data_IF_012469605776
#
_entry.id   IF_012469605776
#
_cell.length_a   1.000
_cell.length_b   1.000
_cell.length_c   1.000
_cell.angle_alpha   90.00
_cell.angle_beta   90.00
_cell.angle_gamma   90.00
#
_symmetry.space_group_name_H-M   'P 1'
#
loop_
_entity.id
_entity.type
_entity.pdbx_description
1 polymer ?
#
# COMPACT_ATOMS: atom_id res chain seq x y z
N UNK A 1 9.67 15.50 27.05
CA UNK A 1 9.47 14.37 26.83
C UNK A 1 9.76 13.42 27.47
N UNK A 2 8.81 12.96 27.75
CA UNK A 2 9.03 11.69 29.22
C UNK A 2 9.76 10.56 28.99
N UNK A 3 10.77 10.65 29.66
CA UNK A 3 11.76 9.67 29.82
C UNK A 3 10.87 8.09 29.93
N UNK A 4 11.03 7.43 28.91
CA UNK A 4 10.77 6.44 29.01
C UNK A 4 11.74 5.30 29.42
N UNK A 5 11.73 5.46 30.68
CA UNK A 5 12.45 4.09 31.24
C UNK A 5 11.82 2.55 30.51
N UNK A 6 13.10 2.26 30.08
CA UNK A 6 12.82 0.44 30.22
C UNK A 6 12.63 -0.42 31.16
N UNK A 7 11.14 -0.25 31.40
CA UNK A 7 11.79 -1.70 33.03
C UNK A 7 11.17 -3.21 32.93
N UNK A 8 10.96 -3.99 33.69
CA UNK A 8 10.51 -4.89 33.37
C UNK A 8 9.14 -5.45 32.98
N UNK A 9 8.42 -4.18 33.89
CA UNK A 9 6.59 -4.20 33.11
C UNK A 9 6.33 -3.99 31.54
N UNK A 10 7.81 -3.51 30.97
CA UNK A 10 7.97 -2.93 29.79
C UNK A 10 7.47 -4.45 28.37
N UNK A 11 7.75 -5.50 29.43
CA UNK A 11 8.04 -7.04 28.46
C UNK A 11 6.19 -7.27 28.49
N UNK A 12 5.94 -7.64 27.56
CA UNK A 12 4.79 -7.99 26.79
C UNK A 12 4.61 -9.33 26.39
N UNK A 13 3.98 -10.22 26.61
CA UNK A 13 4.01 -11.70 26.31
C UNK A 13 2.48 -11.85 25.44
N UNK A 14 2.34 -12.93 24.81
CA UNK A 14 1.24 -12.79 23.77
C UNK A 14 0.81 -12.50 22.89
N UNK A 15 -0.34 -13.00 21.54
CA UNK A 15 -0.44 -12.58 20.58
C UNK A 15 -1.25 -10.97 21.42
N UNK A 16 -0.58 -9.91 20.44
CA UNK A 16 -1.57 -8.70 20.71
C UNK A 16 -2.21 -8.60 18.94
N UNK A 17 -3.40 -8.41 19.10
CA UNK A 17 -4.46 -8.19 17.92
C UNK A 17 -3.99 -6.46 17.90
N UNK A 18 -3.28 -6.06 16.43
CA UNK A 18 -3.28 -4.69 16.26
C UNK A 18 -4.03 -4.51 14.83
N UNK A 19 -4.34 -2.98 14.71
CA UNK A 19 -5.04 -2.91 13.48
C UNK A 19 -4.23 -3.31 12.62
N UNK A 20 -4.72 -2.86 11.37
CA UNK A 20 -3.99 -3.87 9.99
C UNK A 20 -3.44 -2.69 9.47
N UNK A 21 -2.25 -2.91 8.74
CA UNK A 21 -1.29 -2.16 7.57
C UNK A 21 -1.32 -2.47 6.62
N UNK A 22 -2.17 -2.51 5.45
CA UNK A 22 -2.07 -3.04 4.18
C UNK A 22 -1.73 -2.39 3.24
N UNK A 23 -0.97 -2.95 2.38
CA UNK A 23 -0.83 -2.29 0.60
C UNK A 23 -1.34 -2.92 0.32
N UNK A 24 -2.25 -2.50 -1.33
CA UNK A 24 -2.77 -3.25 -1.98
C UNK A 24 -2.42 -2.53 -3.41
N UNK A 25 -1.87 -3.29 -4.55
CA UNK A 25 -1.38 -2.89 -5.81
C UNK A 25 -2.05 -3.72 -6.84
N UNK A 26 -1.88 -2.77 -7.48
CA UNK A 26 -2.29 -3.61 -9.01
C UNK A 26 -2.73 -2.84 -10.12
N UNK A 27 -2.96 -3.25 -11.54
CA UNK A 27 -3.40 -2.72 -12.44
C UNK A 27 -4.44 -1.31 -11.91
N UNK A 28 -4.37 -0.22 -13.09
CA UNK A 28 -5.88 0.58 -13.06
C UNK A 28 -7.26 0.03 -13.30
N UNK A 29 -7.83 0.32 -13.15
CA UNK A 29 -9.03 0.28 -13.18
C UNK A 29 -9.33 -1.36 -12.37
N UNK A 30 -8.64 -1.88 -11.82
CA UNK A 30 -8.58 -3.15 -11.14
C UNK A 30 -9.94 -2.98 -9.66
N UNK A 31 -9.78 -1.81 -9.41
CA UNK A 31 -11.23 -1.86 -7.95
C UNK A 31 -10.31 -1.60 -7.11
N UNK A 32 -9.49 -0.99 -6.69
CA UNK A 32 -8.13 -0.87 -5.75
C UNK A 32 -9.72 0.36 -4.82
N UNK A 33 -9.20 1.33 -5.36
CA UNK A 33 -10.33 2.52 -4.47
C UNK A 33 -11.33 1.91 -3.99
N UNK A 34 -12.41 1.04 -4.95
CA UNK A 34 -13.44 0.45 -4.30
C UNK A 34 -12.98 -0.59 -3.23
N UNK A 35 -12.15 -0.94 -3.36
CA UNK A 35 -11.75 -2.60 -2.23
C UNK A 35 -11.57 -1.57 -0.82
N UNK A 36 -11.12 -0.18 -1.07
CA UNK A 36 -10.89 0.75 0.10
C UNK A 36 -11.65 1.48 0.78
N UNK A 37 -12.49 2.26 -0.07
CA UNK A 37 -14.03 2.48 0.11
C UNK A 37 -15.02 1.78 0.98
N UNK A 38 -14.53 0.11 0.54
CA UNK A 38 -15.59 -0.16 1.25
C UNK A 38 -15.49 -0.61 3.20
N UNK A 39 -14.27 -0.29 3.11
CA UNK A 39 -13.70 -0.18 4.51
C UNK A 39 -14.53 0.11 5.48
N UNK A 40 -15.30 0.36 6.57
CA UNK A 40 -15.61 0.61 7.54
C UNK A 40 -15.59 2.01 8.42
N UNK A 41 -16.51 3.29 8.00
CA UNK A 41 -16.02 4.28 9.09
C UNK A 41 -14.49 4.94 8.10
N UNK A 42 -14.52 4.70 6.97
CA UNK A 42 -12.79 5.51 6.47
C UNK A 42 -13.37 6.88 6.16
N UNK A 43 -12.10 7.38 6.36
CA UNK A 43 -11.81 8.87 5.87
C UNK A 43 -10.47 8.79 4.77
N UNK A 44 -10.39 8.66 3.57
CA UNK A 44 -9.56 8.81 2.57
C UNK A 44 -8.54 9.89 2.42
N UNK A 45 -7.28 10.22 2.22
CA UNK A 45 -6.65 10.97 2.13
C UNK A 45 -6.21 10.78 0.54
N UNK A 46 -6.64 11.67 -0.17
CA UNK A 46 -6.67 11.72 -1.92
C UNK A 46 -5.74 11.93 -2.72
N UNK A 47 -4.68 11.13 -3.18
CA UNK A 47 -3.84 12.12 -4.05
C UNK A 47 -3.80 11.99 -5.20
N UNK A 48 -5.18 10.96 -5.61
CA UNK A 48 -5.50 11.75 -7.13
C UNK A 48 -6.92 11.37 -6.81
N UNK A 49 -7.45 11.96 -7.99
CA UNK A 49 -9.19 12.66 -8.17
C UNK A 49 -9.77 10.83 -8.50
N UNK A 50 -10.26 10.15 -7.77
CA UNK A 50 -11.08 8.98 -8.08
C UNK A 50 -12.24 8.08 -7.05
N UNK A 51 -12.32 9.06 -6.57
CA UNK A 51 -13.33 8.62 -5.14
C UNK A 51 -14.63 9.20 -5.07
N UNK A 52 -14.50 10.10 -6.39
CA UNK A 52 -15.76 10.78 -6.29
C UNK A 52 -17.88 10.15 -6.47
N UNK A 53 -17.49 9.00 -7.05
CA UNK A 53 -18.64 8.11 -6.50
C UNK A 53 -18.64 7.07 -5.56
N UNK A 54 -18.07 7.77 -4.52
CA UNK A 54 -17.76 6.81 -3.19
C UNK A 54 -18.57 7.43 -1.76
N UNK A 55 -19.66 7.16 -1.30
CA UNK A 55 -20.11 8.13 0.15
C UNK A 55 -19.00 8.02 0.77
N UNK A 56 -17.91 8.45 1.27
CA UNK A 56 -16.79 8.67 1.53
C UNK A 56 -16.23 9.64 2.47
N UNK A 57 -15.61 10.11 4.09
CA UNK A 57 -15.04 10.87 4.32
C UNK A 57 -14.02 11.19 3.43
N UNK A 58 -13.14 12.55 2.66
CA UNK A 58 -12.03 12.64 1.87
C UNK A 58 -11.61 13.70 2.16
N UNK A 59 -9.83 14.13 1.99
CA UNK A 59 -9.07 15.47 2.47
C UNK A 59 -8.42 15.08 1.12
N UNK A 60 -8.92 16.04 0.22
CA UNK A 60 -8.58 16.28 -1.40
C UNK A 60 -7.29 16.95 -1.57
N UNK A 61 -5.70 15.86 -1.56
CA UNK A 61 -4.58 16.89 -1.67
C UNK A 61 -3.98 16.04 -2.95
N UNK A 62 -4.50 15.53 -4.52
CA UNK A 62 -4.66 15.69 -5.59
C UNK A 62 -4.33 17.63 -6.23
N UNK A 63 -4.64 18.56 -5.65
CA UNK A 63 -4.28 19.83 -6.25
C UNK A 63 -2.95 20.12 -6.55
N UNK A 64 -2.78 21.20 -7.15
CA UNK A 64 -1.10 21.32 -7.81
C UNK A 64 -0.93 22.20 -6.85
N UNK A 65 -1.91 22.94 -5.58
CA UNK A 65 -1.18 24.14 -4.78
C UNK A 65 -1.20 23.35 -3.41
N UNK A 66 -1.43 22.01 -3.33
CA UNK A 66 -1.11 21.34 -2.11
C UNK A 66 0.12 20.19 -2.79
N UNK A 67 0.55 20.63 -1.33
CA UNK A 67 2.11 19.97 -1.10
C UNK A 67 2.46 19.00 -0.20
N UNK A 68 3.24 18.38 -0.12
CA UNK A 68 3.38 17.24 0.79
C UNK A 68 3.43 17.62 2.48
N UNK A 69 4.04 18.69 2.71
CA UNK A 69 3.62 19.19 3.94
C UNK A 69 2.30 19.62 4.40
N UNK A 70 1.32 19.92 3.34
CA UNK A 70 0.08 19.50 3.87
C UNK A 70 -1.00 18.08 4.25
N UNK A 71 -0.16 17.31 3.18
CA UNK A 71 -0.14 16.21 3.61
C UNK A 71 0.27 15.29 5.18
N UNK A 72 0.89 16.06 5.30
CA UNK A 72 1.53 15.91 7.22
C UNK A 72 0.68 16.82 7.83
N UNK A 73 0.11 17.94 7.74
CA UNK A 73 -1.00 18.14 7.92
C UNK A 73 -2.47 17.71 8.13
N UNK A 74 -2.81 17.07 7.13
CA UNK A 74 -3.85 16.21 7.33
C UNK A 74 -3.85 15.00 8.08
N UNK A 75 -2.52 14.38 7.81
CA UNK A 75 -2.24 13.43 9.43
C UNK A 75 -2.32 14.13 10.40
N UNK A 76 -2.33 15.10 11.10
CA UNK A 76 -2.07 15.87 12.13
C UNK A 76 -3.86 15.99 12.75
N UNK A 77 -4.44 16.62 11.47
CA UNK A 77 -6.12 17.36 11.51
C UNK A 77 -6.82 15.54 11.71
N UNK A 78 -6.26 14.42 11.08
CA UNK A 78 -7.13 13.19 11.33
C UNK A 78 -7.23 13.11 13.06
N UNK A 79 -5.33 12.79 13.37
CA UNK A 79 -5.00 12.48 14.30
C UNK A 79 -5.93 13.14 15.53
N UNK A 80 -5.72 14.59 15.64
CA UNK A 80 -6.51 15.24 16.67
C UNK A 80 -7.83 15.01 16.98
N UNK A 81 -8.74 14.63 15.67
CA UNK A 81 -10.27 14.64 15.41
C UNK A 81 -10.85 13.14 15.47
N UNK A 82 -10.18 12.05 15.10
CA UNK A 82 -10.82 10.65 15.05
C UNK A 82 -12.08 10.57 15.49
N UNK A 83 -11.81 10.91 16.91
CA UNK A 83 -13.21 10.73 17.55
C UNK A 83 -14.26 11.40 17.11
N UNK A 84 -14.11 12.53 16.81
CA UNK A 84 -15.38 13.52 16.65
C UNK A 84 -15.46 13.06 15.13
N UNK A 85 -14.66 12.83 14.23
CA UNK A 85 -15.01 11.97 12.86
C UNK A 85 -15.52 11.02 12.63
N UNK A 86 -15.55 10.17 13.67
CA UNK A 86 -15.90 8.45 14.04
C UNK A 86 -15.62 7.28 13.34
N UNK A 87 -14.17 7.97 12.80
CA UNK A 87 -13.27 6.83 11.84
C UNK A 87 -12.57 6.09 12.63
N UNK A 88 -12.78 4.95 11.92
CA UNK A 88 -12.09 3.63 12.02
C UNK A 88 -11.04 2.94 10.90
N UNK A 89 -10.63 3.67 9.78
CA UNK A 89 -10.10 3.38 8.69
C UNK A 89 -9.65 4.44 7.97
N UNK A 90 -8.21 4.62 7.81
CA UNK A 90 -7.47 5.65 7.14
C UNK A 90 -6.84 4.60 5.51
N UNK A 91 -7.16 5.70 4.82
CA UNK A 91 -6.98 5.10 3.32
C UNK A 91 -6.42 6.14 2.79
N UNK A 92 -4.94 5.88 1.97
CA UNK A 92 -3.98 6.35 1.32
C UNK A 92 -4.53 6.20 -0.03
N UNK A 93 -4.97 7.42 -1.24
CA UNK A 93 -4.79 6.66 -2.58
C UNK A 93 -4.33 7.59 -3.03
N UNK A 94 -3.23 7.91 -3.99
CA UNK A 94 -2.23 6.59 -4.02
C UNK A 94 -0.84 6.73 -3.38
N UNK A 95 0.05 6.08 -3.28
CA UNK A 95 1.08 6.53 -3.39
C UNK A 95 2.15 6.93 -4.16
N UNK A 96 2.27 6.76 -5.28
CA UNK A 96 2.80 7.12 -6.62
C UNK A 96 2.51 8.43 -6.72
N UNK A 97 1.16 8.67 -6.67
CA UNK A 97 1.29 9.99 -6.23
C UNK A 97 1.96 10.93 -5.21
N UNK A 98 1.73 10.21 -3.98
CA UNK A 98 2.03 11.03 -3.09
C UNK A 98 3.75 10.88 -3.06
N UNK A 99 4.36 9.94 -3.79
CA UNK A 99 5.41 9.97 -4.25
C UNK A 99 6.28 11.32 -4.97
N UNK A 100 5.30 11.48 -6.30
CA UNK A 100 5.24 12.68 -6.76
C UNK A 100 5.76 14.21 -6.00
N UNK A 101 4.83 13.79 -4.62
CA UNK A 101 5.10 15.29 -4.15
C UNK A 101 6.17 15.30 -2.84
N UNK A 102 6.37 14.45 -2.88
CA UNK A 102 7.58 14.23 -1.88
C UNK A 102 8.66 14.57 -2.56
N UNK A 103 9.20 14.32 -3.98
CA UNK A 103 10.22 14.26 -4.78
C UNK A 103 10.00 16.05 -5.57
N UNK A 104 8.83 16.32 -5.38
CA UNK A 104 8.50 17.87 -5.72
C UNK A 104 8.88 18.74 -4.58
N UNK A 105 8.56 18.46 -3.58
CA UNK A 105 9.22 18.66 -2.06
C UNK A 105 10.35 18.99 -1.64
N UNK A 106 10.81 17.95 -2.11
CA UNK A 106 12.31 17.54 -1.71
C UNK A 106 13.11 18.37 -3.25
N UNK A 107 12.62 19.07 -4.66
CA UNK A 107 13.15 20.08 -5.65
C UNK A 107 12.93 21.47 -5.08
N UNK A 108 11.80 21.77 -4.36
CA UNK A 108 11.63 22.92 -4.31
C UNK A 108 12.47 23.65 -2.90
N UNK A 109 12.62 22.29 -1.87
CA UNK A 109 13.43 22.73 -0.67
C UNK A 109 15.26 22.89 -1.01
N UNK A 110 15.49 22.16 -2.26
CA UNK A 110 16.77 22.00 -3.03
C UNK A 110 16.85 23.29 -3.63
N UNK A 111 16.11 24.06 -4.23
CA UNK A 111 16.18 24.87 -5.12
C UNK A 111 16.85 24.23 -6.94
N UNK A 112 16.17 23.27 -7.05
CA UNK A 112 16.20 22.45 -8.42
C UNK A 112 15.32 21.45 -9.28
N UNK A 113 15.08 21.78 -10.26
CA UNK A 113 13.80 21.64 -11.17
C UNK A 113 13.83 20.11 -10.94
N UNK A 114 14.46 18.68 -11.05
CA UNK A 114 14.68 17.80 -10.85
C UNK A 114 15.49 16.32 -9.77
N UNK A 115 14.66 15.90 -9.17
CA UNK A 115 15.57 14.93 -8.30
C UNK A 115 17.17 14.17 -8.50
N UNK A 116 17.17 14.20 -10.04
CA UNK A 116 18.20 14.07 -10.26
C UNK A 116 19.57 14.42 -10.22
N UNK A 117 19.14 16.24 -10.13
CA UNK A 117 20.47 16.97 -10.12
C UNK A 117 20.81 17.02 -9.03
N UNK A 118 20.13 16.71 -7.81
CA UNK A 118 20.70 16.53 -6.53
C UNK A 118 21.67 15.02 -6.65
N UNK A 119 23.39 15.26 -6.78
CA UNK A 119 24.34 14.47 -7.09
C UNK A 119 24.21 13.09 -5.89
N UNK A 120 24.78 11.97 -6.52
CA UNK A 120 24.96 10.99 -5.99
C UNK A 120 23.67 10.15 -5.31
N UNK A 121 22.55 10.52 -5.43
CA UNK A 121 21.03 9.76 -5.11
C UNK A 121 20.77 10.37 -4.15
N UNK A 122 21.11 11.61 -3.52
CA UNK A 122 20.76 11.74 -2.33
C UNK A 122 19.66 12.61 -2.36
N UNK A 123 19.14 12.93 -3.61
CA UNK A 123 17.95 13.32 -3.44
C UNK A 123 16.59 12.39 -2.92
N UNK A 124 16.91 11.10 -3.83
CA UNK A 124 15.98 10.11 -3.46
C UNK A 124 16.44 9.53 -1.67
N UNK A 125 17.33 9.87 -0.98
CA UNK A 125 18.02 9.55 0.47
C UNK A 125 17.09 10.58 0.70
N UNK A 126 17.14 11.91 0.82
CA UNK A 126 16.42 13.10 1.23
C UNK A 126 14.82 12.67 1.16
N UNK A 127 14.19 11.92 -0.21
CA UNK A 127 12.49 11.73 -0.35
C UNK A 127 12.57 10.23 1.01
N UNK A 128 13.31 9.40 1.20
CA UNK A 128 13.43 8.61 2.09
C UNK A 128 12.59 9.11 3.03
N UNK A 129 13.23 10.06 4.18
CA UNK A 129 13.24 10.19 5.00
C UNK A 129 11.77 11.29 5.23
N UNK A 130 11.31 11.95 4.68
CA UNK A 130 9.85 12.13 4.19
C UNK A 130 8.94 11.36 3.92
N UNK A 131 9.21 10.32 3.47
CA UNK A 131 8.84 8.84 3.54
C UNK A 131 8.74 7.85 5.06
N UNK A 132 9.88 7.82 5.66
CA UNK A 132 9.29 7.22 6.90
C UNK A 132 8.66 8.64 8.09
N UNK A 133 9.06 9.95 7.50
CA UNK A 133 7.99 10.85 8.51
C UNK A 133 6.71 10.31 8.20
N UNK A 134 6.49 10.25 7.19
CA UNK A 134 4.71 10.24 6.79
C UNK A 134 4.29 8.62 7.41
N UNK A 135 5.22 7.73 7.06
CA UNK A 135 4.73 6.46 8.23
C UNK A 135 4.55 6.21 9.22
N UNK A 136 5.19 6.76 9.52
CA UNK A 136 5.72 7.00 11.26
C UNK A 136 4.28 7.79 11.69
N UNK A 137 3.93 8.92 10.59
CA UNK A 137 2.43 9.73 11.48
C UNK A 137 1.26 8.64 10.73
N UNK A 138 1.01 7.78 9.92
CA UNK A 138 0.33 6.93 9.74
C UNK A 138 0.63 5.40 10.88
N UNK A 139 1.65 5.59 11.80
CA UNK A 139 1.56 4.70 12.60
C UNK A 139 1.42 5.39 14.26
N UNK A 140 1.21 6.12 14.17
CA UNK A 140 0.57 7.17 15.44
C UNK A 140 -0.69 7.31 15.03
N UNK A 141 -1.64 6.84 14.04
CA UNK A 141 -3.22 6.73 13.72
C UNK A 141 -3.06 5.13 14.12
N UNK A 142 -2.32 4.24 13.66
CA UNK A 142 -2.57 2.76 13.97
C UNK A 142 -3.13 2.69 15.60
N UNK A 143 -1.57 3.42 16.46
CA UNK A 143 -1.70 3.39 17.98
C UNK A 143 -2.74 3.91 18.38
N UNK A 144 -4.24 4.94 17.85
CA UNK A 144 -5.17 5.01 18.28
C UNK A 144 -6.15 3.92 17.84
N UNK A 145 -5.54 2.92 17.32
CA UNK A 145 -7.07 1.93 16.80
C UNK A 145 -7.58 1.66 15.28
N UNK A 146 -7.10 2.72 14.52
CA UNK A 146 -7.27 2.82 13.32
C UNK A 146 -6.88 1.79 12.16
N UNK A 147 -7.16 1.06 11.20
CA UNK A 147 -7.19 0.47 10.53
C UNK A 147 -6.27 1.53 9.27
N UNK A 148 -5.16 0.81 8.58
CA UNK A 148 -4.32 1.54 7.77
C UNK A 148 -4.52 1.20 6.26
N UNK A 149 -4.92 1.57 5.33
CA UNK A 149 -5.03 0.64 3.88
C UNK A 149 -4.40 1.69 3.16
N UNK A 150 -3.47 1.56 2.02
CA UNK A 150 -2.56 2.23 1.35
C UNK A 150 -2.50 1.29 -0.42
N UNK A 151 -3.30 2.43 -1.11
CA UNK A 151 -2.76 2.04 -2.33
C UNK A 151 -2.28 2.41 -3.30
N UNK A 152 -1.13 1.41 -3.96
CA UNK A 152 -0.32 1.59 -4.98
C UNK A 152 -0.89 0.83 -6.61
N UNK A 153 -0.15 1.42 -7.43
CA UNK A 153 -0.08 1.41 -8.71
C UNK A 153 0.90 -0.12 -9.17
N UNK A 154 0.81 -0.83 -9.89
CA UNK A 154 1.79 -2.13 -10.74
C UNK A 154 2.77 -0.88 -11.29
N UNK A 155 4.05 -1.82 -11.26
CA UNK A 155 5.08 -1.60 -12.20
C UNK A 155 5.60 -2.84 -12.31
N UNK A 156 6.67 -3.67 -13.82
CA UNK A 156 7.02 -4.76 -13.99
C UNK A 156 8.40 -4.31 -13.50
N UNK A 157 9.18 -4.89 -12.65
CA UNK A 157 10.94 -5.25 -12.67
C UNK A 157 11.14 -6.48 -13.11
N UNK A 158 12.41 -6.14 -13.00
CA UNK A 158 13.39 -7.26 -13.53
C UNK A 158 14.02 -7.60 -11.99
N UNK A 159 13.84 -9.08 -12.01
CA UNK A 159 14.23 -9.45 -10.66
C UNK A 159 15.67 -10.43 -11.19
N UNK A 160 16.67 -10.13 -10.69
CA UNK A 160 18.02 -11.13 -10.67
C UNK A 160 18.43 -11.88 -9.96
N UNK A 161 17.63 -13.21 -9.43
CA UNK A 161 17.81 -13.90 -8.40
C UNK A 161 19.11 -14.95 -8.33
N UNK A 162 19.68 -14.76 -7.70
CA UNK A 162 21.20 -16.13 -7.99
C UNK A 162 20.99 -17.33 -8.01
N UNK A 163 19.18 -17.73 -7.58
CA UNK A 163 19.24 -19.16 -7.37
C UNK A 163 18.24 -19.56 -8.97
N UNK A 164 17.94 -18.38 -9.66
CA UNK A 164 17.13 -18.80 -10.84
C UNK A 164 17.78 -17.60 -12.14
N UNK A 165 16.98 -17.98 -13.51
CA UNK A 165 16.71 -17.17 -14.12
C UNK A 165 16.72 -15.96 -13.93
N UNK A 166 17.04 -14.85 -14.73
CA UNK A 166 16.24 -13.14 -14.46
C UNK A 166 14.97 -13.55 -15.24
N UNK A 167 13.71 -13.14 -14.58
CA UNK A 167 12.05 -12.78 -14.27
C UNK A 167 11.95 -11.56 -14.37
N UNK A 168 10.57 -11.36 -14.87
CA UNK A 168 9.60 -10.07 -14.33
C UNK A 168 8.87 -10.27 -13.11
N UNK A 169 8.52 -9.36 -12.94
CA UNK A 169 7.50 -9.54 -11.55
C UNK A 169 6.69 -8.16 -11.64
N UNK A 170 5.82 -8.49 -11.06
CA UNK A 170 4.93 -7.24 -10.50
C UNK A 170 5.27 -6.70 -9.05
N UNK A 171 5.38 -5.45 -8.81
CA UNK A 171 5.55 -4.57 -7.80
C UNK A 171 5.07 -3.49 -7.54
N UNK A 172 4.95 -2.85 -6.62
CA UNK A 172 4.83 -1.94 -5.95
C UNK A 172 5.83 -0.21 -6.95
N UNK A 173 4.90 0.67 -7.76
CA UNK A 173 5.11 1.60 -8.37
C UNK A 173 6.08 2.52 -7.92
N UNK A 174 6.72 2.23 -7.10
CA UNK A 174 7.24 3.49 -6.22
C UNK A 174 8.70 3.43 -6.46
N UNK A 175 10.19 3.86 -5.88
CA UNK A 175 11.19 4.12 -6.20
C UNK A 175 11.99 2.50 -5.41
N UNK A 176 13.08 2.08 -5.53
CA UNK A 176 13.45 1.18 -5.52
C UNK A 176 13.64 1.29 -3.66
N UNK A 177 13.94 2.13 -3.42
CA UNK A 177 13.96 2.20 -1.56
C UNK A 177 12.88 2.28 -0.91
N UNK A 178 12.30 3.04 -1.63
CA UNK A 178 11.05 3.31 -0.66
C UNK A 178 10.07 2.00 -0.49
N UNK A 179 10.39 1.61 -1.98
CA UNK A 179 9.39 -0.09 -2.34
C UNK A 179 9.95 -1.13 -0.74
N UNK A 180 11.36 -0.91 -0.70
CA UNK A 180 11.58 -1.82 0.66
C UNK A 180 10.95 -1.61 1.40
N UNK A 181 11.36 0.10 2.44
CA UNK A 181 10.53 0.45 3.32
C UNK A 181 9.08 0.42 3.55
N UNK A 182 8.20 0.19 2.71
CA UNK A 182 6.87 0.89 2.50
C UNK A 182 6.46 -1.36 2.39
N UNK A 183 7.17 -1.92 2.00
CA UNK A 183 6.94 -3.47 2.22
C UNK A 183 7.40 -3.97 3.90
N UNK A 184 8.11 -3.67 4.45
CA UNK A 184 8.71 -3.76 5.65
C UNK A 184 7.74 -3.63 6.66
N UNK A 185 7.53 -2.02 6.32
CA UNK A 185 6.10 -1.84 7.44
C UNK A 185 5.15 -2.42 7.16
N UNK A 186 4.34 -2.27 6.19
CA UNK A 186 2.84 -2.80 6.39
C UNK A 186 3.21 -4.23 6.87
N UNK A 187 1.92 -4.99 7.56
CA UNK A 187 1.63 -5.98 7.67
C UNK A 187 1.30 -6.88 6.38
N UNK A 188 0.49 -6.19 5.91
CA UNK A 188 0.12 -7.13 4.52
C UNK A 188 0.23 -6.46 3.25
N UNK A 189 0.98 -7.42 2.32
CA UNK A 189 1.07 -6.37 1.08
C UNK A 189 0.56 -7.38 -0.09
N UNK A 190 -0.85 -7.02 -1.02
CA UNK A 190 -1.66 -7.90 -1.44
C UNK A 190 -1.42 -7.23 -3.09
N UNK A 191 -1.36 -8.30 -4.16
CA UNK A 191 -1.70 -7.69 -5.46
C UNK A 191 -2.31 -8.07 -5.97
N UNK A 192 -3.53 -7.01 -6.50
CA UNK A 192 -4.81 -7.08 -7.55
C UNK A 192 -4.91 -7.55 -8.30
N UNK A 193 -5.54 -8.63 -8.83
CA UNK A 193 -5.46 -8.80 -9.93
C UNK A 193 -7.56 -9.02 -11.02
N UNK A 194 -7.70 -9.45 -12.30
CA UNK A 194 -8.85 -10.17 -12.19
C UNK A 194 -8.62 -11.88 -12.16
N UNK A 195 -8.76 -12.50 -12.38
CA UNK A 195 -9.00 -13.79 -12.38
C UNK A 195 -9.03 -14.55 -13.37
N UNK A 196 -7.60 -15.34 -13.86
CA UNK A 196 -7.24 -15.22 -14.60
C UNK A 196 -7.17 -17.05 -14.69
N UNK A 197 -8.11 -17.36 -16.21
CA UNK A 197 -7.73 -19.39 -16.08
C UNK A 197 -6.73 -19.06 -17.97
N UNK A 198 -6.25 -20.13 -17.93
CA UNK A 198 -5.69 -20.69 -19.06
C UNK A 198 -6.21 -21.88 -19.36
N UNK A 199 -6.31 -22.09 -20.97
CA UNK A 199 -6.56 -23.27 -21.34
C UNK A 199 -6.02 -23.47 -22.37
N UNK A 200 -5.55 -24.53 -22.90
CA UNK A 200 -5.06 -24.93 -24.11
C UNK A 200 -6.04 -24.78 -25.41
N UNK A 201 -5.13 -23.73 -25.88
CA UNK A 201 -6.30 -23.48 -27.70
C UNK A 201 -5.93 -24.21 -28.53
N UNK A 202 -4.85 -24.98 -28.68
CA UNK A 202 -4.50 -26.01 -29.47
C UNK A 202 -2.70 -26.27 -29.82
N UNK A 203 -2.41 -26.95 -30.60
CA UNK A 203 -0.76 -27.19 -31.00
C UNK A 203 -0.64 -26.26 -32.07
N UNK A 204 0.70 -25.64 -32.25
CA UNK A 204 1.50 -25.15 -33.51
C UNK A 204 2.67 -25.44 -33.02
N UNK A 205 3.29 -26.23 -34.44
CA UNK A 205 4.70 -26.56 -34.70
C UNK A 205 5.07 -27.79 -33.30
N UNK A 206 4.35 -28.63 -33.13
CA UNK A 206 4.50 -29.57 -32.06
C UNK A 206 4.70 -28.81 -30.44
N UNK A 207 4.24 -27.98 -30.22
CA UNK A 207 4.16 -27.10 -28.90
C UNK A 207 2.77 -26.61 -28.44
N UNK A 208 2.10 -26.82 -27.39
CA UNK A 208 0.57 -26.58 -26.73
C UNK A 208 0.83 -25.12 -27.07
N UNK A 209 -0.40 -24.22 -27.24
CA UNK A 209 -1.07 -22.91 -27.90
C UNK A 209 -1.72 -22.72 -26.39
N UNK A 210 -1.52 -22.25 -25.38
CA UNK A 210 -2.34 -21.20 -24.54
C UNK A 210 -3.08 -20.33 -24.47
N UNK A 211 -4.09 -20.54 -24.27
CA UNK A 211 -5.49 -18.59 -24.27
C UNK A 211 -5.28 -18.10 -22.84
N UNK A 212 -5.45 -17.24 -22.26
CA UNK A 212 -6.18 -16.47 -21.35
C UNK A 212 -7.30 -16.32 -21.72
N UNK A 213 -8.34 -16.13 -20.76
CA UNK A 213 -9.41 -15.76 -20.62
C UNK A 213 -9.46 -15.29 -18.87
N UNK A 214 -10.26 -14.44 -18.86
CA UNK A 214 -10.89 -13.83 -17.74
C UNK A 214 -12.29 -13.83 -17.07
N UNK A 215 -12.73 -13.94 -16.02
CA UNK A 215 -14.12 -14.57 -15.30
C UNK A 215 -14.67 -12.87 -15.21
N UNK A 216 -13.60 -11.82 -15.25
CA UNK A 216 -14.39 -10.79 -14.37
C UNK A 216 -14.38 -10.95 -13.06
N UNK A 217 -14.03 -11.97 -12.54
CA UNK A 217 -13.77 -12.07 -11.14
C UNK A 217 -12.69 -10.92 -11.07
N UNK A 218 -12.99 -10.31 -9.83
CA UNK A 218 -11.68 -9.20 -8.67
C UNK A 218 -11.45 -10.25 -7.65
N UNK A 219 -9.61 -10.60 -7.84
CA UNK A 219 -8.88 -11.41 -6.94
C UNK A 219 -7.67 -10.35 -5.92
N UNK A 220 -7.18 -11.17 -5.04
CA UNK A 220 -5.84 -10.25 -4.23
C UNK A 220 -5.33 -11.62 -3.57
N UNK A 221 -3.86 -11.44 -3.95
CA UNK A 221 -2.64 -12.28 -3.79
C UNK A 221 -2.67 -12.09 -2.72
N UNK A 222 -2.35 -12.80 -1.08
CA UNK A 222 -1.69 -12.46 -0.33
C UNK A 222 -0.33 -13.45 -0.08
N UNK A 223 0.03 -13.99 -1.08
CA UNK A 223 1.28 -15.04 -0.73
C UNK A 223 2.26 -15.00 -1.83
N UNK A 224 3.47 -14.39 -1.85
CA UNK A 224 3.65 -14.07 -3.06
C UNK A 224 4.47 -14.99 -3.80
N UNK A 225 4.33 -14.94 -4.80
CA UNK A 225 5.01 -15.91 -5.98
C UNK A 225 5.25 -15.35 -6.80
N UNK A 226 6.35 -16.28 -8.12
CA UNK A 226 7.09 -15.29 -9.06
C UNK A 226 6.97 -14.07 -9.55
N UNK A 227 5.52 -14.13 -10.43
CA UNK A 227 4.62 -13.01 -11.05
C UNK A 227 4.64 -11.81 -10.46
N UNK A 228 4.89 -11.96 -9.10
CA UNK A 228 4.13 -10.81 -8.01
C UNK A 228 4.57 -10.85 -6.71
N UNK A 229 5.25 -9.35 -6.20
CA UNK A 229 5.08 -9.41 -4.42
C UNK A 229 3.80 -9.71 -4.00
N UNK A 230 4.40 -10.02 -2.87
CA UNK A 230 2.80 -10.50 -1.32
C UNK A 230 3.23 -10.83 -0.17
N UNK A 231 2.73 -10.31 0.86
CA UNK A 231 3.14 -10.33 2.02
C UNK A 231 2.07 -10.47 2.83
N UNK A 232 2.11 -11.64 3.82
CA UNK A 232 1.11 -11.50 5.17
C UNK A 232 2.05 -12.06 6.38
N UNK A 233 1.89 -11.58 7.40
CA UNK A 233 1.82 -12.01 8.89
C UNK A 233 1.08 -12.76 9.28
N UNK A 234 0.06 -12.88 8.95
CA UNK A 234 -0.80 -14.50 9.21
C UNK A 234 -1.12 -15.20 8.05
N UNK A 235 -0.95 -16.27 8.39
CA UNK A 235 -1.90 -17.07 7.50
C UNK A 235 -3.36 -17.54 7.07
N UNK A 236 -3.51 -16.33 6.11
CA UNK A 236 -4.74 -16.44 5.40
C UNK A 236 -4.43 -16.93 3.95
N UNK A 237 -6.44 -17.60 3.56
CA UNK A 237 -6.30 -17.98 2.10
C UNK A 237 -5.45 -16.89 1.35
N UNK A 238 -5.09 -17.72 0.06
CA UNK A 238 -4.82 -16.32 -1.23
C UNK A 238 -4.78 -17.75 -2.67
N UNK A 239 -5.49 -17.41 -3.63
CA UNK A 239 -6.26 -15.88 -3.39
C UNK A 239 -7.32 -15.61 -2.68
N UNK A 240 -7.97 -14.70 -2.47
CA UNK A 240 -8.96 -14.16 -2.01
C UNK A 240 -9.75 -12.88 -2.87
N UNK A 241 -11.40 -13.17 -2.68
CA UNK A 241 -11.77 -12.02 -3.58
C UNK A 241 -11.28 -10.51 -2.93
N UNK A 242 -11.49 -9.61 -3.75
CA UNK A 242 -11.24 -8.49 -3.67
C UNK A 242 -11.87 -7.63 -2.74
N UNK A 243 -12.30 -7.70 -1.97
CA UNK A 243 -13.28 -7.25 -0.90
C UNK A 243 -12.97 -7.07 0.59
N UNK A 244 -12.74 -5.69 1.36
CA UNK A 244 -12.34 -5.69 2.39
C UNK A 244 -12.72 -6.31 3.67
N UNK A 245 -14.51 -6.79 3.60
CA UNK A 245 -14.74 -7.39 4.29
C UNK A 245 -14.42 -8.70 4.34
N UNK A 246 -14.32 -9.70 3.16
CA UNK A 246 -13.78 -10.82 3.10
C UNK A 246 -12.45 -10.89 3.73
N UNK A 247 -11.29 -9.75 3.34
CA UNK A 247 -10.00 -9.90 4.14
C UNK A 247 -9.99 -9.92 5.63
N UNK A 248 -11.33 -8.81 6.37
CA UNK A 248 -10.81 -8.94 7.62
C UNK A 248 -11.68 -9.96 8.32
N UNK A 249 -12.15 -10.78 7.59
CA UNK A 249 -12.92 -12.07 7.68
C UNK A 249 -12.18 -13.66 8.35
N UNK A 250 -10.59 -13.59 6.72
CA UNK A 250 -9.54 -13.96 6.81
C UNK A 250 -8.77 -13.50 7.68
N UNK A 251 -8.59 -12.25 8.17
CA UNK A 251 -7.56 -12.20 9.40
C UNK A 251 -8.03 -12.36 10.80
N UNK A 252 -9.54 -12.69 10.79
CA UNK A 252 -10.29 -13.40 12.30
C UNK A 252 -9.80 -14.33 11.84
N UNK A 253 -9.97 -14.98 11.34
CA UNK A 253 -9.95 -16.66 11.23
C UNK A 253 -8.79 -16.80 11.63
N UNK A 254 -7.52 -16.51 10.97
CA UNK A 254 -6.46 -17.16 10.80
C UNK A 254 -6.01 -16.53 12.72
N UNK A 255 -6.44 -15.71 13.18
CA UNK A 255 -6.16 -15.06 14.70
C UNK A 255 -6.38 -15.70 15.56
N UNK A 256 -7.61 -16.38 15.23
CA UNK A 256 -8.64 -17.75 16.30
C UNK A 256 -7.82 -18.67 16.59
N UNK A 257 -7.18 -19.55 15.46
CA UNK A 257 -6.20 -20.47 15.41
C UNK A 257 -5.37 -20.32 15.65
#
# INVERSE_FOLDING_TARGET
MSDKKITLDSIVRGKQERPVRQVIYGRDGIGKTHYMCGADDIIVMAFEDGQNEFDVQKIQLFQKDISFDDAIEALKLIYANHKKLGIKTVGVDSLDWLEAKIHAHVCETNNVDSIEQIGFAKGYVMALNHWNHFLSGLDSLRALGLDIILIAHSQIVKIDDPTTEAYDRHDLKLDKRVRGVVREWADFVSYAQFETHYYKAGEKFGQSVYKATTTGNRIMHTVQQPAFEAKSRVAISSPIALDWKVFKQEIAKARKG
#
